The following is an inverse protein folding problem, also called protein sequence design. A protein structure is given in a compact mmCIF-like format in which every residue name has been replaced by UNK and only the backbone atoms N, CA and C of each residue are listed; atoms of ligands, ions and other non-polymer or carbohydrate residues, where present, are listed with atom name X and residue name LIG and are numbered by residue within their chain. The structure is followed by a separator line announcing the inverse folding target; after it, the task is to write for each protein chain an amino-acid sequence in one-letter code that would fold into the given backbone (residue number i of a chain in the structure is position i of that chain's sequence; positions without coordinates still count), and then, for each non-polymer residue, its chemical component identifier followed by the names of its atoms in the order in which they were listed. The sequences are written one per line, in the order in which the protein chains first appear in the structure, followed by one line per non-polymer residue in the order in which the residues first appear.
data_IF_093766824563
#
_entry.id   IF_093766824563
#
_cell.length_a   1.000
_cell.length_b   1.000
_cell.length_c   1.000
_cell.angle_alpha   90.00
_cell.angle_beta   90.00
_cell.angle_gamma   90.00
#
_symmetry.space_group_name_H-M   'P 1'
#
loop_
_entity.id
_entity.type
_entity.pdbx_description
1 polymer ?
#
# COMPACT_ATOMS: atom_id res chain seq x y z
N UNK A 1 -43.45 -45.16 -17.10
CA UNK A 1 -41.66 -44.95 -17.75
C UNK A 1 -42.61 -43.89 -19.03
N UNK A 2 -41.91 -42.72 -19.08
CA UNK A 2 -40.26 -42.21 -19.21
C UNK A 2 -40.06 -40.83 -18.63
N UNK A 3 -39.25 -41.10 -18.00
CA UNK A 3 -38.65 -39.86 -17.14
C UNK A 3 -37.28 -38.92 -18.03
N UNK A 4 -37.68 -37.97 -18.42
CA UNK A 4 -36.38 -37.29 -19.73
C UNK A 4 -36.68 -35.91 -18.92
N UNK A 5 -35.53 -36.05 -17.76
CA UNK A 5 -34.71 -34.77 -16.97
C UNK A 5 -34.77 -33.23 -17.61
N UNK A 6 -35.55 -32.19 -17.11
CA UNK A 6 -34.91 -30.96 -17.24
C UNK A 6 -33.50 -30.76 -16.36
N UNK A 7 -32.47 -30.89 -16.76
CA UNK A 7 -31.56 -31.02 -16.43
C UNK A 7 -30.44 -29.53 -16.90
N UNK A 8 -31.20 -28.68 -16.88
CA UNK A 8 -30.07 -27.13 -17.24
C UNK A 8 -28.46 -27.54 -16.98
N UNK A 9 -27.58 -27.90 -18.11
CA UNK A 9 -26.54 -27.77 -17.56
C UNK A 9 -26.09 -26.28 -17.46
N UNK A 10 -26.16 -25.07 -16.52
CA UNK A 10 -25.75 -24.12 -16.43
C UNK A 10 -24.27 -23.99 -16.43
N UNK A 11 -23.58 -23.67 -17.26
CA UNK A 11 -22.22 -23.85 -17.06
C UNK A 11 -21.96 -22.63 -16.40
N UNK A 12 -21.45 -21.90 -15.32
CA UNK A 12 -21.26 -21.53 -14.13
C UNK A 12 -20.16 -20.71 -15.23
N UNK A 13 -20.26 -19.68 -15.42
CA UNK A 13 -19.06 -18.63 -15.36
C UNK A 13 -19.02 -17.97 -14.17
N UNK A 14 -17.95 -18.60 -13.56
CA UNK A 14 -16.75 -18.11 -12.56
C UNK A 14 -16.02 -16.90 -13.00
N UNK A 15 -16.91 -16.00 -12.59
CA UNK A 15 -16.08 -14.73 -13.01
C UNK A 15 -15.36 -14.38 -12.08
N UNK A 16 -13.72 -14.85 -11.67
CA UNK A 16 -13.07 -14.61 -10.38
C UNK A 16 -12.63 -13.04 -10.51
N UNK A 17 -13.30 -12.38 -9.99
CA UNK A 17 -12.66 -10.62 -9.66
C UNK A 17 -11.46 -10.57 -9.14
N UNK A 18 -10.69 -10.07 -10.15
CA UNK A 18 -9.47 -9.94 -9.76
C UNK A 18 -9.46 -8.46 -9.17
N UNK A 19 -9.20 -8.84 -7.44
CA UNK A 19 -9.36 -7.65 -6.84
C UNK A 19 -7.97 -6.82 -7.11
N UNK A 20 -8.14 -5.43 -6.99
CA UNK A 20 -6.54 -5.01 -7.07
C UNK A 20 -5.91 -4.60 -5.61
N UNK A 21 -4.77 -5.00 -5.31
CA UNK A 21 -3.85 -5.09 -4.17
C UNK A 21 -3.90 -3.56 -3.45
N UNK A 22 -4.76 -3.93 -2.21
CA UNK A 22 -4.51 -2.43 -1.47
C UNK A 22 -3.85 -2.48 -0.27
N UNK A 23 -2.87 -1.14 0.02
CA UNK A 23 -2.11 -1.06 0.92
C UNK A 23 -1.99 -1.41 2.26
N UNK A 24 -3.12 -1.93 2.44
CA UNK A 24 -3.21 -2.84 4.34
C UNK A 24 -2.60 -4.20 3.57
N UNK A 25 -3.24 -4.64 2.84
CA UNK A 25 -2.87 -5.99 2.26
C UNK A 25 -1.46 -6.23 2.20
N UNK A 26 -0.71 -5.01 1.17
CA UNK A 26 0.72 -5.33 1.02
C UNK A 26 1.43 -4.71 2.31
N UNK A 27 1.05 -4.24 3.17
CA UNK A 27 2.10 -3.93 4.68
C UNK A 27 1.82 -5.27 5.53
N UNK A 28 0.69 -6.23 5.65
CA UNK A 28 0.29 -7.30 6.03
C UNK A 28 1.07 -8.54 5.83
N UNK A 29 1.55 -8.59 4.47
CA UNK A 29 1.91 -9.14 3.73
C UNK A 29 3.75 -9.21 3.93
N UNK A 30 3.93 -7.97 4.50
CA UNK A 30 5.28 -7.83 4.56
C UNK A 30 5.67 -6.86 3.48
N UNK A 31 5.13 -6.66 2.29
CA UNK A 31 5.92 -6.32 0.57
C UNK A 31 6.22 -4.49 0.80
N UNK A 32 5.43 -4.43 1.73
CA UNK A 32 5.59 -2.59 1.84
C UNK A 32 5.68 -2.07 3.27
N UNK A 33 6.34 -1.10 3.62
CA UNK A 33 6.85 0.06 4.37
C UNK A 33 6.88 1.17 4.38
N UNK A 34 6.50 2.03 5.84
CA UNK A 34 6.89 3.02 5.71
C UNK A 34 8.30 4.12 6.14
N UNK A 35 8.61 4.97 5.29
CA UNK A 35 9.87 5.12 5.07
C UNK A 35 9.80 6.39 5.94
N UNK A 36 11.24 6.83 6.27
CA UNK A 36 11.40 8.52 7.10
C UNK A 36 11.09 9.56 6.69
N UNK A 37 11.50 9.68 4.79
CA UNK A 37 10.68 10.50 4.05
C UNK A 37 9.50 10.85 3.62
N UNK A 38 8.83 10.07 4.09
CA UNK A 38 6.92 9.86 4.47
C UNK A 38 6.56 9.50 3.08
N UNK A 39 7.39 8.73 2.53
CA UNK A 39 6.81 7.84 1.36
C UNK A 39 6.65 6.30 1.66
N UNK A 40 6.49 5.22 1.06
CA UNK A 40 6.43 3.57 1.11
C UNK A 40 7.39 3.71 0.04
N UNK A 41 8.10 2.31 0.96
CA UNK A 41 9.44 1.46 0.27
C UNK A 41 8.63 -0.16 0.18
N UNK A 42 9.16 -0.41 -1.23
CA UNK A 42 9.28 -1.89 -0.99
C UNK A 42 9.96 -2.97 -0.53
N UNK A 43 9.48 -3.47 0.53
CA UNK A 43 10.32 -4.35 1.28
C UNK A 43 10.87 -5.53 1.06
N UNK A 44 9.96 -6.35 0.06
CA UNK A 44 10.18 -7.29 -0.36
C UNK A 44 9.17 -7.57 -1.68
N UNK A 45 9.99 -7.83 -3.44
CA UNK A 45 9.86 -7.91 -4.38
C UNK A 45 8.96 -8.75 -4.28
N UNK A 46 7.64 -7.80 -5.31
CA UNK A 46 6.39 -8.35 -6.00
C UNK A 46 6.23 -6.96 -6.87
N UNK A 47 5.56 -7.76 -8.25
CA UNK A 47 5.54 -6.87 -9.34
C UNK A 47 4.03 -6.11 -9.10
N UNK A 48 3.08 -6.48 -8.80
CA UNK A 48 1.81 -5.88 -8.47
C UNK A 48 2.11 -4.36 -7.46
N UNK A 49 3.12 -5.10 -6.40
CA UNK A 49 3.31 -4.18 -5.14
C UNK A 49 3.93 -2.66 -5.61
N UNK A 50 4.77 -2.61 -6.97
CA UNK A 50 5.01 -1.57 -7.48
C UNK A 50 4.65 -0.49 -7.90
N UNK A 51 3.40 -0.96 -8.74
CA UNK A 51 2.14 0.04 -9.30
C UNK A 51 1.76 0.22 -8.18
N UNK A 52 1.59 0.29 -7.38
CA UNK A 52 0.53 0.58 -5.99
C UNK A 52 1.77 1.39 -5.72
N UNK A 53 2.90 1.19 -4.53
CA UNK A 53 3.50 1.85 -4.35
C UNK A 53 3.70 2.95 -4.81
N UNK A 54 4.25 2.90 -6.34
CA UNK A 54 4.12 4.26 -7.17
C UNK A 54 2.85 5.43 -7.18
N UNK A 55 1.75 4.88 -7.27
CA UNK A 55 0.47 5.55 -7.60
C UNK A 55 0.36 5.81 -6.12
N UNK A 56 0.25 5.15 -5.10
CA UNK A 56 0.43 6.25 -3.39
C UNK A 56 1.68 7.44 -2.94
N UNK A 57 2.59 7.08 -3.72
CA UNK A 57 3.55 7.96 -3.16
C UNK A 57 3.58 9.35 -4.13
N UNK A 58 2.88 8.93 -5.60
CA UNK A 58 2.74 10.39 -6.14
C UNK A 58 1.66 11.04 -5.54
N UNK A 59 0.57 10.60 -5.06
CA UNK A 59 -0.47 11.26 -4.53
C UNK A 59 -0.16 12.22 -3.34
N UNK A 60 1.05 11.19 -2.52
CA UNK A 60 1.79 12.09 -0.93
C UNK A 60 2.47 12.95 -1.58
N UNK A 61 3.19 12.97 -2.48
CA UNK A 61 4.52 14.02 -3.23
C UNK A 61 3.36 15.21 -3.58
N UNK A 62 2.37 15.07 -4.17
CA UNK A 62 1.49 16.07 -4.53
C UNK A 62 0.62 16.68 -3.18
N UNK A 63 0.37 15.87 -2.22
CA UNK A 63 -0.13 16.88 -1.35
C UNK A 63 0.86 16.96 -0.48
N UNK A 64 2.10 16.78 -0.12
CA UNK A 64 3.57 17.29 0.67
C UNK A 64 3.88 18.65 0.27
N UNK A 65 3.71 18.54 -1.08
CA UNK A 65 3.75 20.27 -2.48
C UNK A 65 2.55 20.99 -1.70
N UNK A 66 1.47 20.79 -1.61
CA UNK A 66 0.67 21.66 -1.42
C UNK A 66 0.34 22.24 -0.21
N UNK A 67 0.63 21.53 0.71
CA UNK A 67 0.91 21.80 2.69
C UNK A 67 1.95 22.58 1.97
N UNK A 68 3.14 22.37 1.74
CA UNK A 68 4.69 22.73 1.48
C UNK A 68 3.79 24.63 1.36
N UNK A 69 3.64 24.83 0.24
CA UNK A 69 2.85 26.06 -0.20
C UNK A 69 1.78 26.65 0.63
N UNK A 70 1.08 25.85 1.01
CA UNK A 70 0.31 26.64 2.32
C UNK A 70 1.26 27.05 3.40
N UNK A 71 1.68 26.57 3.97
CA UNK A 71 2.81 26.78 5.18
C UNK A 71 4.10 27.36 5.11
N UNK A 72 4.30 27.85 3.75
CA UNK A 72 5.91 28.48 3.94
C UNK A 72 6.98 27.05 4.46
N UNK A 73 6.69 26.19 4.38
CA UNK A 73 7.13 24.94 4.04
C UNK A 73 7.88 24.37 2.89
N UNK A 74 9.46 23.36 3.03
CA UNK A 74 9.96 22.81 2.06
C UNK A 74 9.01 21.39 2.03
N UNK A 75 8.84 20.54 0.97
CA UNK A 75 8.19 19.37 0.36
C UNK A 75 8.97 18.43 1.43
N UNK A 76 10.24 18.49 1.47
CA UNK A 76 11.20 17.41 2.07
C UNK A 76 10.75 17.95 3.86
N UNK A 77 10.53 19.23 3.87
CA UNK A 77 10.32 19.39 5.69
C UNK A 77 8.67 18.32 5.89
N UNK A 78 7.73 18.51 4.83
CA UNK A 78 6.22 17.90 5.33
C UNK A 78 6.78 16.41 5.10
N UNK A 79 7.31 16.37 4.53
CA UNK A 79 7.11 14.66 4.24
C UNK A 79 8.12 14.05 5.21
N UNK A 80 9.14 14.33 5.51
CA UNK A 80 9.91 14.06 6.70
C UNK A 80 8.76 14.38 8.00
N UNK A 81 8.34 15.31 8.17
CA UNK A 81 6.93 14.85 9.25
C UNK A 81 5.58 14.29 9.22
N UNK A 82 5.21 14.09 7.91
CA UNK A 82 4.07 12.87 7.59
C UNK A 82 4.58 11.32 7.49
N UNK A 83 6.42 11.30 7.38
CA UNK A 83 7.08 9.92 7.87
C UNK A 83 7.08 9.38 8.99
N UNK A 84 7.82 10.84 9.93
CA UNK A 84 7.56 10.24 11.28
C UNK A 84 6.29 10.09 11.98
N UNK A 85 5.20 10.29 11.64
CA UNK A 85 3.78 10.37 12.04
C UNK A 85 2.63 9.05 11.25
N UNK A 86 3.33 8.79 10.01
CA UNK A 86 3.33 7.70 9.55
C UNK A 86 3.90 5.90 10.08
N UNK A 87 4.98 6.36 10.53
CA UNK A 87 5.67 5.24 11.38
C UNK A 87 5.30 5.18 12.78
N UNK A 88 4.90 6.25 13.56
CA UNK A 88 4.80 6.58 14.83
C UNK A 88 3.14 5.72 14.87
N UNK A 89 2.30 5.64 13.75
CA UNK A 89 0.57 5.25 14.06
C UNK A 89 0.80 3.71 12.96
N UNK A 90 2.12 3.17 12.63
CA UNK A 90 2.08 1.82 11.82
C UNK A 90 1.51 1.14 13.22
N UNK A 91 1.00 -0.14 12.54
CA UNK A 91 0.68 -1.41 13.48
C UNK A 91 2.02 -2.05 14.27
N UNK A 92 2.34 -2.54 15.56
CA UNK A 92 3.14 -3.36 15.88
C UNK A 92 3.13 -4.64 14.64
N UNK A 93 4.64 -5.22 14.26
CA UNK A 93 4.97 -6.10 13.15
C UNK A 93 4.71 -5.69 11.83
N UNK A 94 4.43 -4.57 11.69
CA UNK A 94 3.98 -3.47 10.21
C UNK A 94 5.93 -3.18 9.31
N UNK A 95 6.18 -3.50 8.40
CA UNK A 95 7.58 -2.67 8.43
C UNK A 95 7.62 -1.20 8.18
N UNK A 96 8.38 -0.61 8.66
CA UNK A 96 8.92 0.81 8.78
C UNK A 96 10.60 0.70 8.59
N UNK A 97 10.99 2.03 8.12
CA UNK A 97 12.50 2.23 8.12
C UNK A 97 12.76 2.86 8.94
N UNK A 98 14.22 2.35 9.51
CA UNK A 98 15.06 2.88 10.56
C UNK A 98 15.71 4.34 10.71
N UNK A 99 16.54 5.57 10.80
CA UNK A 99 17.37 6.52 10.81
C UNK A 99 18.34 6.03 9.85
N UNK A 100 18.52 4.71 10.17
CA UNK A 100 19.80 4.08 9.28
C UNK A 100 19.77 3.46 7.85
N UNK A 101 18.30 3.56 7.70
CA UNK A 101 17.85 3.83 6.03
C UNK A 101 17.58 1.87 6.22
N UNK A 102 17.54 1.33 7.10
CA UNK A 102 16.63 -0.30 7.46
C UNK A 102 15.53 -0.92 7.43
N UNK A 103 15.13 -1.57 6.86
CA UNK A 103 13.85 -1.83 7.37
C UNK A 103 13.57 -3.17 8.95
N UNK A 104 12.90 -2.39 9.31
CA UNK A 104 12.76 -3.39 11.03
C UNK A 104 10.96 -3.22 10.84
N UNK A 105 10.94 -4.35 11.68
CA UNK A 105 9.31 -4.67 12.05
C UNK A 105 9.01 -3.57 13.37
N UNK A 106 8.57 -3.13 13.30
CA UNK A 106 7.71 -2.16 14.62
C UNK A 106 7.80 -2.76 15.73
N UNK A 107 8.05 -3.03 16.72
CA UNK A 107 7.06 -3.59 17.94
C UNK A 107 5.91 -3.09 18.61
#
# INVERSE_FOLDING_TARGET
MKRNSWILALLLSLSFSVAALDLGEAKNNGWVGEQTNGLLGIVSHNAEVKALVDGINQKRLAKYKQIAKENGLTEQQVAALAGKKAIERSDSGAYIQSPSGDWVKKP
#
